data_IF_108694439391
#
_entry.id   IF_108694439391
#
_cell.length_a   1.000
_cell.length_b   1.000
_cell.length_c   1.000
_cell.angle_alpha   90.00
_cell.angle_beta   90.00
_cell.angle_gamma   90.00
#
_symmetry.space_group_name_H-M   'P 1'
#
loop_
_entity.id
_entity.type
_entity.pdbx_description
1 polymer ?
#
# COMPACT_ATOMS: atom_id res chain seq x y z
N UNK A 1 -43.95 -0.02 36.29
CA UNK A 1 -43.17 -1.32 35.54
C UNK A 1 -43.74 -2.46 35.81
N UNK A 2 -44.06 -3.24 34.72
CA UNK A 2 -44.21 -4.53 34.95
C UNK A 2 -43.01 -5.51 35.00
N UNK A 3 -43.72 -7.15 35.20
CA UNK A 3 -42.76 -7.71 35.50
C UNK A 3 -41.79 -8.44 34.17
N UNK A 4 -42.19 -8.44 32.88
CA UNK A 4 -41.49 -8.62 32.07
C UNK A 4 -40.58 -7.56 31.72
N UNK A 5 -41.18 -5.92 32.16
CA UNK A 5 -39.61 -4.91 31.54
C UNK A 5 -39.03 -5.24 33.14
N UNK A 6 -38.88 -5.55 34.01
CA UNK A 6 -37.84 -5.41 34.74
C UNK A 6 -36.42 -7.08 34.36
N UNK A 7 -37.66 -8.35 34.02
CA UNK A 7 -36.67 -9.02 32.82
C UNK A 7 -35.99 -8.34 31.90
N UNK A 8 -36.86 -7.60 30.98
CA UNK A 8 -35.93 -7.27 29.85
C UNK A 8 -35.08 -6.59 30.17
N UNK A 9 -34.73 -5.45 31.06
CA UNK A 9 -33.63 -4.52 31.73
C UNK A 9 -33.10 -4.93 32.12
N UNK A 10 -33.43 -5.74 33.16
CA UNK A 10 -31.94 -6.73 33.23
C UNK A 10 -31.00 -7.94 32.52
N UNK A 11 -32.10 -8.11 31.34
CA UNK A 11 -30.99 -8.99 30.59
C UNK A 11 -29.92 -8.10 29.53
N UNK A 12 -30.87 -7.27 29.33
CA UNK A 12 -29.83 -6.20 28.51
C UNK A 12 -28.76 -5.12 29.13
N UNK A 13 -28.95 -4.95 30.14
CA UNK A 13 -28.12 -4.50 31.10
C UNK A 13 -26.62 -5.25 30.74
N UNK A 14 -26.64 -6.26 30.59
CA UNK A 14 -25.30 -7.30 30.90
C UNK A 14 -25.14 -7.33 29.51
N UNK A 15 -25.99 -7.42 28.37
CA UNK A 15 -25.14 -7.00 27.31
C UNK A 15 -24.01 -5.83 26.99
N UNK A 16 -24.45 -4.45 27.79
CA UNK A 16 -23.59 -3.45 27.64
C UNK A 16 -22.15 -3.21 28.05
N UNK A 17 -21.96 -4.40 29.32
CA UNK A 17 -20.99 -4.36 29.92
C UNK A 17 -20.04 -5.75 29.59
N UNK A 18 -20.30 -6.42 28.47
CA UNK A 18 -19.31 -7.03 27.95
C UNK A 18 -18.60 -6.42 27.55
N UNK A 19 -17.01 -7.40 27.14
CA UNK A 19 -16.04 -6.50 26.91
C UNK A 19 -16.23 -6.85 25.71
N UNK A 20 -16.11 -6.28 24.46
CA UNK A 20 -15.96 -5.97 23.19
C UNK A 20 -14.74 -7.30 23.02
N UNK A 21 -15.18 -8.14 22.92
CA UNK A 21 -14.20 -9.26 22.00
C UNK A 21 -13.97 -8.95 20.78
N UNK A 22 -12.77 -8.26 20.42
CA UNK A 22 -12.28 -7.48 19.25
C UNK A 22 -12.45 -8.78 18.37
N UNK A 23 -13.15 -8.31 17.30
CA UNK A 23 -13.03 -9.50 16.19
C UNK A 23 -11.34 -9.84 16.33
N UNK A 24 -11.35 -11.13 14.94
CA UNK A 24 -10.45 -11.55 14.76
C UNK A 24 -9.82 -10.42 13.90
N UNK A 25 -10.59 -9.83 12.68
CA UNK A 25 -10.36 -8.81 11.99
C UNK A 25 -9.98 -7.60 12.43
N UNK A 26 -10.55 -7.36 13.68
CA UNK A 26 -10.10 -6.04 14.40
C UNK A 26 -8.72 -6.12 15.03
N UNK A 27 -8.41 -7.63 14.99
CA UNK A 27 -6.38 -7.45 15.63
C UNK A 27 -6.24 -7.73 14.38
N UNK A 28 -6.38 -8.06 13.23
CA UNK A 28 -5.47 -7.95 11.78
C UNK A 28 -5.53 -6.73 11.62
N UNK A 29 -6.36 -5.68 11.47
CA UNK A 29 -6.55 -4.64 11.51
C UNK A 29 -5.14 -3.68 11.86
N UNK A 30 -4.25 -4.00 12.43
CA UNK A 30 -3.37 -3.34 13.54
C UNK A 30 -2.20 -4.29 13.77
N UNK A 31 -1.93 -5.10 13.37
CA UNK A 31 -1.35 -5.98 13.61
C UNK A 31 -0.24 -5.31 12.84
N UNK A 32 0.12 -4.76 11.27
CA UNK A 32 1.35 -4.47 10.94
C UNK A 32 1.25 -2.60 11.04
N UNK A 33 2.71 -2.53 11.84
CA UNK A 33 2.54 -0.82 11.68
C UNK A 33 1.97 -0.35 10.20
N UNK A 34 1.62 1.18 10.49
CA UNK A 34 1.18 1.90 9.23
C UNK A 34 2.41 2.01 8.41
N UNK A 35 1.80 2.10 7.25
CA UNK A 35 3.40 2.46 6.09
C UNK A 35 3.73 3.78 6.44
N UNK A 36 4.55 4.23 6.63
CA UNK A 36 5.15 5.36 7.11
C UNK A 36 6.55 6.16 6.14
N UNK A 37 6.50 7.47 5.66
CA UNK A 37 7.38 7.41 4.41
C UNK A 37 8.28 9.04 5.32
N UNK A 38 9.73 8.33 5.83
CA UNK A 38 9.98 9.55 6.97
C UNK A 38 10.36 10.83 5.12
N UNK A 39 10.57 10.70 4.01
CA UNK A 39 10.68 11.79 3.51
C UNK A 39 9.14 12.69 3.44
N UNK A 40 8.23 11.91 3.30
CA UNK A 40 7.11 12.78 3.15
C UNK A 40 7.04 13.25 4.60
N UNK A 41 7.29 12.99 5.88
CA UNK A 41 7.00 13.53 6.79
C UNK A 41 8.31 14.55 7.03
N UNK A 42 9.51 14.41 7.01
CA UNK A 42 10.66 15.69 6.65
C UNK A 42 10.02 17.01 6.01
N UNK A 43 9.17 16.80 4.76
CA UNK A 43 8.63 17.59 3.81
C UNK A 43 7.09 18.37 4.68
N UNK A 44 6.68 17.66 5.44
CA UNK A 44 6.25 19.01 6.29
C UNK A 44 6.64 19.66 7.17
N UNK A 45 7.69 19.80 8.08
CA UNK A 45 8.94 20.31 8.86
C UNK A 45 9.51 21.45 7.94
N UNK A 46 9.78 22.36 7.98
CA UNK A 46 10.38 23.43 7.57
C UNK A 46 11.64 23.52 8.23
N UNK A 47 12.19 23.27 9.50
CA UNK A 47 13.44 22.79 9.89
C UNK A 47 14.33 21.99 9.36
N UNK A 48 13.67 20.65 8.83
CA UNK A 48 14.34 19.97 8.54
C UNK A 48 15.25 20.06 6.83
N UNK A 49 13.99 21.27 6.13
CA UNK A 49 14.50 21.45 4.80
C UNK A 49 15.88 21.87 4.46
N UNK A 50 17.14 22.85 5.14
CA UNK A 50 18.07 22.69 5.19
C UNK A 50 19.15 21.42 5.07
N UNK A 51 18.73 19.91 6.09
CA UNK A 51 19.53 18.84 6.00
C UNK A 51 19.12 18.12 4.65
N UNK A 52 18.27 18.81 3.37
CA UNK A 52 18.29 18.12 2.58
C UNK A 52 18.25 16.53 2.41
N UNK A 53 17.35 16.20 3.24
CA UNK A 53 16.80 14.44 3.01
C UNK A 53 16.35 14.08 2.29
N UNK A 54 17.05 13.12 1.81
CA UNK A 54 16.93 11.72 0.59
C UNK A 54 16.86 10.34 1.29
N UNK A 55 15.97 9.64 0.12
CA UNK A 55 15.39 8.49 0.21
C UNK A 55 16.78 7.73 -0.73
N UNK A 56 18.17 6.72 -0.03
CA UNK A 56 18.89 6.15 -0.92
C UNK A 56 18.52 5.40 -1.15
N UNK A 57 17.54 4.69 -0.86
CA UNK A 57 17.12 3.09 -1.41
C UNK A 57 16.11 3.21 -2.49
N UNK A 58 15.52 4.18 -2.47
CA UNK A 58 14.93 5.04 -3.96
C UNK A 58 15.94 5.29 -4.64
N UNK A 59 16.74 5.94 -4.48
CA UNK A 59 17.89 6.46 -5.42
C UNK A 59 19.09 5.16 -5.98
N UNK A 60 19.39 4.58 -5.15
CA UNK A 60 19.58 3.26 -5.23
C UNK A 60 19.07 2.47 -6.53
N UNK A 61 17.33 2.36 -6.08
CA UNK A 61 16.63 1.56 -6.88
C UNK A 61 16.75 2.36 -8.53
N UNK A 62 16.56 3.68 -8.73
CA UNK A 62 16.52 4.50 -9.80
C UNK A 62 17.74 3.97 -10.69
N UNK A 63 18.74 4.17 -10.18
CA UNK A 63 20.19 4.12 -10.62
C UNK A 63 20.51 2.87 -10.88
N UNK A 64 19.98 1.74 -10.46
CA UNK A 64 19.89 0.03 -11.12
C UNK A 64 18.68 0.40 -12.10
N UNK A 65 17.55 1.31 -12.44
CA UNK A 65 16.87 1.06 -12.97
C UNK A 65 17.52 1.92 -14.81
N UNK A 66 17.84 2.53 -14.18
CA UNK A 66 18.93 3.50 -15.53
C UNK A 66 19.95 2.65 -16.07
N UNK A 67 21.09 2.10 -15.28
CA UNK A 67 21.75 0.86 -15.62
C UNK A 67 20.79 -0.31 -16.60
N UNK A 68 20.07 -0.88 -16.16
CA UNK A 68 19.02 -1.77 -16.56
C UNK A 68 18.82 -1.13 -18.08
N UNK A 69 18.22 -0.17 -18.28
CA UNK A 69 17.48 1.29 -19.18
C UNK A 69 18.87 1.15 -20.01
N UNK A 70 19.80 1.33 -20.22
CA UNK A 70 20.90 1.76 -20.77
C UNK A 70 21.63 0.32 -21.02
N UNK A 71 21.55 -0.76 -20.82
CA UNK A 71 21.68 -2.30 -20.78
C UNK A 71 20.96 -2.79 -21.82
N UNK A 72 19.31 -1.89 -22.06
CA UNK A 72 18.55 -2.91 -23.08
C UNK A 72 18.02 -4.22 -22.55
N UNK A 73 18.43 -4.04 -21.27
CA UNK A 73 17.26 -5.12 -20.47
C UNK A 73 16.55 -4.59 -19.41
N UNK A 74 15.17 -4.47 -20.30
CA UNK A 74 13.71 -4.23 -19.58
C UNK A 74 13.72 -5.48 -18.88
N UNK A 75 14.41 -5.21 -17.31
CA UNK A 75 13.86 -6.16 -16.59
C UNK A 75 12.23 -5.45 -16.20
N UNK A 76 11.37 -6.27 -16.45
CA UNK A 76 10.05 -5.96 -16.06
C UNK A 76 10.16 -6.05 -14.25
N UNK A 77 9.77 -5.92 -13.29
CA UNK A 77 9.89 -5.86 -12.35
C UNK A 77 8.51 -6.13 -11.88
N UNK A 78 7.18 -5.98 -12.54
CA UNK A 78 5.99 -6.18 -12.56
C UNK A 78 5.26 -5.60 -13.93
N UNK A 79 4.22 -6.79 -14.05
CA UNK A 79 3.09 -6.76 -14.75
C UNK A 79 3.76 -6.77 -16.43
N UNK A 80 2.99 -7.41 -17.46
CA UNK A 80 3.11 -7.16 -19.10
C UNK A 80 3.18 -6.56 -19.62
N UNK A 81 3.75 -6.31 -20.33
CA UNK A 81 4.11 -4.86 -21.57
C UNK A 81 3.13 -5.26 -22.55
N UNK A 82 2.41 -4.05 -22.52
CA UNK A 82 1.89 -4.09 -24.05
C UNK A 82 3.26 -4.02 -25.29
N UNK A 83 3.15 -4.73 -25.94
CA UNK A 83 4.45 -5.49 -26.83
C UNK A 83 4.37 -3.77 -27.93
N UNK A 84 6.04 -3.59 -28.29
CA UNK A 84 6.11 -2.36 -29.04
C UNK A 84 5.54 -3.01 -30.05
N UNK A 85 4.98 -1.53 -31.23
CA UNK A 85 4.32 -1.52 -32.38
C UNK A 85 4.76 -2.21 -32.95
N UNK A 86 4.58 -2.99 -33.98
CA UNK A 86 5.42 -3.60 -34.85
C UNK A 86 5.62 -2.67 -36.12
N UNK A 87 6.63 -1.72 -36.42
CA UNK A 87 6.45 -1.07 -37.85
C UNK A 87 6.72 -1.97 -38.93
N UNK A 88 5.41 -1.63 -39.62
CA UNK A 88 5.03 -2.28 -40.86
C UNK A 88 6.06 -2.60 -41.76
N UNK A 89 5.89 -3.83 -41.51
CA UNK A 89 7.09 -4.87 -42.59
C UNK A 89 6.06 -5.10 -43.87
N UNK A 90 6.20 -4.72 -44.95
CA UNK A 90 5.52 -4.81 -46.21
C UNK A 90 5.94 -6.50 -46.27
N UNK A 91 4.90 -7.16 -46.27
CA UNK A 91 4.46 -8.46 -46.75
C UNK A 91 5.14 -8.67 -48.03
N UNK A 92 5.86 -9.69 -48.47
CA UNK A 92 6.30 -9.74 -50.07
C UNK A 92 5.63 -11.16 -49.87
N UNK A 93 5.05 -11.20 -51.11
CA UNK A 93 3.77 -12.30 -52.34
C UNK A 93 4.80 -13.10 -52.57
N UNK A 94 4.69 -14.29 -52.17
CA UNK A 94 4.78 -15.53 -52.51
C UNK A 94 4.70 -15.61 -53.99
N UNK A 95 5.24 -15.84 -55.51
CA UNK A 95 4.69 -16.08 -56.20
C UNK A 95 4.40 -17.93 -56.69
#
# INVERSE_FOLDING_TARGET
MSKLQKIRAQLFKNLETSPMLKSKRESLLTYYPPDVSVVKLAAQDPSLKPLKLRDVWFDIKRDREIMLEARKKNVLAFGPQAAPAKKEGKKKKRK
#
